data_IF_411347230566
#
_entry.id   IF_411347230566
#
_cell.length_a   1.000
_cell.length_b   1.000
_cell.length_c   1.000
_cell.angle_alpha   90.00
_cell.angle_beta   90.00
_cell.angle_gamma   90.00
#
_symmetry.space_group_name_H-M   'P 1'
#
loop_
_entity.id
_entity.type
_entity.pdbx_description
1 polymer ?
#
# COMPACT_ATOMS: atom_id res chain seq x y z
N UNK A 1 -28.34 -0.84 58.28
CA UNK A 1 -27.52 0.31 57.20
C UNK A 1 -26.33 0.04 56.25
N UNK A 2 -26.85 0.65 55.12
CA UNK A 2 -25.86 0.06 53.77
C UNK A 2 -24.87 1.48 54.03
N UNK A 3 -23.90 0.59 53.87
CA UNK A 3 -22.50 1.25 52.95
C UNK A 3 -21.97 0.64 51.86
N UNK A 4 -22.46 0.37 50.99
CA UNK A 4 -21.92 -0.31 49.22
C UNK A 4 -20.39 -0.91 49.07
N UNK A 5 -20.75 -2.13 48.48
CA UNK A 5 -19.65 -2.90 48.11
C UNK A 5 -18.55 -1.67 47.36
N UNK A 6 -17.29 -3.05 47.12
CA UNK A 6 -16.34 -2.49 46.48
C UNK A 6 -16.34 -1.48 45.73
N UNK A 7 -15.56 -0.60 45.69
CA UNK A 7 -15.15 0.34 44.13
C UNK A 7 -13.78 -0.41 43.89
N UNK A 8 -13.93 -1.17 42.80
CA UNK A 8 -12.06 -1.65 42.16
C UNK A 8 -12.92 -0.95 40.90
N UNK A 9 -12.17 -0.24 39.65
CA UNK A 9 -12.32 0.80 38.96
C UNK A 9 -12.58 0.15 37.83
N UNK A 10 -13.21 1.48 37.05
CA UNK A 10 -13.45 1.22 35.70
C UNK A 10 -11.97 1.77 35.29
N UNK A 11 -11.04 0.50 35.35
CA UNK A 11 -9.71 0.70 34.52
C UNK A 11 -9.92 0.53 32.97
N UNK A 12 -9.29 1.63 32.72
CA UNK A 12 -9.46 1.73 31.44
C UNK A 12 -8.30 1.24 30.89
N UNK A 13 -8.98 0.74 29.85
CA UNK A 13 -8.15 -0.98 29.41
C UNK A 13 -7.11 -0.53 28.16
N UNK A 14 -5.91 0.03 28.76
CA UNK A 14 -4.99 0.70 27.27
C UNK A 14 -4.50 -0.32 27.25
N UNK A 15 -4.49 -1.03 25.54
CA UNK A 15 -3.76 -1.73 25.15
C UNK A 15 -2.78 -1.22 24.59
N UNK A 16 -2.30 -0.23 24.63
CA UNK A 16 -1.14 0.49 24.22
C UNK A 16 -0.64 1.72 24.87
N UNK A 17 0.02 2.33 25.07
CA UNK A 17 0.64 3.66 25.78
C UNK A 17 1.06 4.60 24.58
N UNK A 18 1.90 4.22 23.36
CA UNK A 18 2.61 4.92 22.11
C UNK A 18 2.78 3.93 21.02
N UNK A 19 2.52 4.67 20.00
CA UNK A 19 2.69 4.27 18.84
C UNK A 19 3.82 2.85 18.41
N UNK A 20 4.92 2.75 19.09
CA UNK A 20 5.78 1.95 19.24
C UNK A 20 5.35 0.69 20.07
N UNK A 21 4.09 0.29 20.72
CA UNK A 21 3.72 -0.80 21.52
C UNK A 21 2.40 -1.25 20.34
N UNK A 22 2.14 -0.27 19.72
CA UNK A 22 1.77 -1.13 18.11
C UNK A 22 2.28 -2.04 16.95
N UNK A 23 1.52 -3.13 16.45
CA UNK A 23 2.00 -3.92 15.22
C UNK A 23 2.37 -3.08 14.56
N UNK A 24 3.33 -3.37 13.47
CA UNK A 24 3.53 -2.89 12.14
C UNK A 24 3.58 -1.73 11.80
N UNK A 25 2.33 -0.59 11.46
CA UNK A 25 2.31 0.41 11.60
C UNK A 25 1.06 1.26 11.87
N UNK A 26 0.50 0.54 12.78
CA UNK A 26 -0.50 0.92 13.42
C UNK A 26 -0.22 1.60 14.90
N UNK A 27 -1.30 2.66 15.07
CA UNK A 27 -1.12 3.62 15.94
C UNK A 27 -1.88 3.43 17.24
N UNK A 28 -1.44 4.10 18.27
CA UNK A 28 -1.86 4.25 19.74
C UNK A 28 -3.06 5.34 19.38
N UNK A 29 -3.95 5.14 19.74
CA UNK A 29 -4.96 6.16 19.03
C UNK A 29 -6.09 5.94 20.90
N UNK A 30 -5.87 7.37 21.41
CA UNK A 30 -6.65 7.71 22.41
C UNK A 30 -8.40 7.36 22.39
N UNK A 31 -9.21 6.21 23.02
CA UNK A 31 -10.83 6.34 22.76
C UNK A 31 -10.77 6.78 24.07
N UNK A 32 -12.66 6.87 24.34
CA UNK A 32 -13.41 7.06 25.64
C UNK A 32 -13.37 5.96 26.74
N UNK A 33 -12.55 4.82 26.29
CA UNK A 33 -12.46 3.56 27.31
C UNK A 33 -10.81 3.12 27.46
N UNK A 34 -9.97 4.20 27.03
CA UNK A 34 -8.83 3.70 27.15
C UNK A 34 -8.16 4.42 25.74
N UNK A 35 -6.77 3.40 25.62
CA UNK A 35 -6.16 3.66 24.14
C UNK A 35 -6.02 2.06 23.84
N UNK A 36 -5.99 2.00 22.23
CA UNK A 36 -5.90 1.34 21.23
C UNK A 36 -5.45 1.13 20.57
N UNK A 37 -4.31 0.19 19.50
CA UNK A 37 -3.94 0.23 18.39
C UNK A 37 -4.96 0.17 17.37
N UNK A 38 -4.90 0.94 16.14
CA UNK A 38 -5.55 1.41 15.31
C UNK A 38 -5.07 1.74 13.73
N UNK A 39 -5.31 1.17 12.83
CA UNK A 39 -4.65 1.80 11.72
C UNK A 39 -4.77 3.62 11.43
N UNK A 40 -3.75 4.09 11.17
CA UNK A 40 -3.57 5.25 10.76
C UNK A 40 -4.33 5.56 9.82
N UNK A 41 -5.51 6.70 10.20
CA UNK A 41 -6.92 7.30 9.05
C UNK A 41 -5.84 8.40 8.14
N UNK A 42 -4.89 8.89 9.17
CA UNK A 42 -3.53 9.68 7.86
C UNK A 42 -2.82 9.40 7.42
N UNK A 43 -2.17 8.81 6.45
CA UNK A 43 -1.28 7.93 5.96
C UNK A 43 -0.80 8.36 4.75
N UNK A 44 0.01 8.05 4.12
CA UNK A 44 0.08 8.27 2.71
C UNK A 44 -0.08 7.49 1.79
N UNK A 45 -0.39 7.74 0.34
CA UNK A 45 -1.12 5.97 -0.58
C UNK A 45 -0.21 5.15 -0.41
N UNK A 46 1.18 5.42 0.18
CA UNK A 46 1.87 4.09 -0.24
C UNK A 46 1.74 3.62 1.34
N UNK A 47 1.72 4.09 2.19
CA UNK A 47 2.20 3.08 3.70
C UNK A 47 0.34 2.92 3.36
N UNK A 48 -0.70 3.67 3.33
CA UNK A 48 -1.59 2.69 3.43
C UNK A 48 -1.88 1.29 2.30
N UNK A 49 -1.23 1.38 1.15
CA UNK A 49 -1.41 0.08 0.29
C UNK A 49 -0.48 -0.84 1.19
N UNK A 50 0.58 -0.54 1.30
CA UNK A 50 1.64 -1.40 2.24
C UNK A 50 1.04 -2.06 3.46
N UNK A 51 0.52 -1.66 3.99
CA UNK A 51 -0.75 -1.54 5.78
C UNK A 51 -1.72 -2.48 5.01
N UNK A 52 -2.63 -2.88 4.20
CA UNK A 52 -3.27 -3.16 3.27
C UNK A 52 -3.35 -4.82 2.62
N UNK A 53 -1.54 -4.67 2.33
CA UNK A 53 -0.83 -5.72 1.66
C UNK A 53 -0.51 -6.58 3.06
N UNK A 54 -0.22 -6.41 3.88
CA UNK A 54 0.85 -7.12 4.95
C UNK A 54 -1.02 -7.66 5.65
N UNK A 55 -2.10 -7.19 5.70
CA UNK A 55 -2.86 -8.11 6.26
C UNK A 55 -3.44 -9.15 5.10
N UNK A 56 -3.02 -9.39 3.97
CA UNK A 56 -3.13 -10.89 3.29
C UNK A 56 -2.31 -11.81 3.74
N UNK A 57 -2.92 -12.79 3.73
CA UNK A 57 -2.25 -14.31 4.04
C UNK A 57 -1.01 -14.30 4.09
N UNK A 58 -0.38 -14.12 2.62
CA UNK A 58 0.52 -13.98 2.35
C UNK A 58 1.32 -13.08 1.98
N UNK A 59 0.67 -11.85 2.85
CA UNK A 59 1.23 -10.71 2.73
C UNK A 59 2.05 -9.64 1.41
N UNK A 60 1.44 -10.12 0.77
CA UNK A 60 1.48 -9.72 -0.84
C UNK A 60 0.79 -10.25 -1.92
N UNK A 61 0.08 -9.39 -3.03
CA UNK A 61 -0.28 -9.75 -3.79
C UNK A 61 -0.20 -11.13 -4.67
N UNK A 62 -1.09 -11.34 -5.55
CA UNK A 62 -1.03 -12.60 -6.45
C UNK A 62 0.15 -12.82 -7.06
N UNK A 63 0.75 -11.38 -7.31
CA UNK A 63 1.57 -11.54 -8.72
C UNK A 63 3.50 -11.76 -7.87
N UNK A 64 2.99 -11.71 -5.94
CA UNK A 64 3.91 -11.50 -5.10
C UNK A 64 4.58 -9.84 -4.94
N UNK A 65 3.77 -9.04 -5.31
CA UNK A 65 4.25 -7.62 -5.39
C UNK A 65 3.62 -7.27 -3.68
N UNK A 66 4.88 -6.38 -3.21
CA UNK A 66 4.71 -5.66 -1.96
C UNK A 66 5.01 -4.24 -2.32
N UNK A 67 4.32 -3.30 -2.13
CA UNK A 67 4.61 -1.76 -2.53
C UNK A 67 5.80 -1.49 -1.69
N UNK A 68 7.42 -0.51 -2.10
CA UNK A 68 8.16 -0.13 -1.34
C UNK A 68 8.09 1.10 -1.05
N UNK A 69 7.68 1.54 0.00
CA UNK A 69 7.99 2.96 0.27
C UNK A 69 9.41 3.71 0.90
N UNK A 70 9.52 4.46 0.60
CA UNK A 70 10.62 5.65 0.93
C UNK A 70 10.34 5.64 2.11
N UNK A 71 11.86 6.71 2.98
CA UNK A 71 11.68 7.37 4.47
C UNK A 71 10.22 7.85 4.63
N UNK A 72 10.24 8.77 3.67
CA UNK A 72 8.70 9.61 3.65
C UNK A 72 7.53 9.18 3.39
N UNK A 73 7.31 7.64 3.50
CA UNK A 73 6.13 7.21 3.14
C UNK A 73 5.74 7.25 1.59
N UNK A 74 6.72 8.03 0.59
CA UNK A 74 5.98 7.94 -0.38
C UNK A 74 6.26 6.78 -1.25
N UNK A 75 6.03 6.58 -2.36
CA UNK A 75 6.52 4.89 -3.16
C UNK A 75 7.99 5.13 -3.59
N UNK A 76 8.81 4.35 -3.56
CA UNK A 76 10.19 4.36 -4.39
C UNK A 76 10.08 4.47 -5.26
N UNK A 77 11.00 4.71 -6.54
CA UNK A 77 10.49 5.32 -7.60
C UNK A 77 10.30 3.95 -8.78
N UNK A 78 11.05 2.90 -8.20
CA UNK A 78 10.74 1.27 -8.74
C UNK A 78 10.16 1.00 -8.21
N UNK A 79 9.07 0.25 -8.50
CA UNK A 79 8.48 -1.03 -8.08
C UNK A 79 8.64 -2.01 -8.74
N UNK A 80 8.74 -3.44 -7.94
CA UNK A 80 8.47 -4.93 -8.25
C UNK A 80 8.14 -5.85 -7.60
N UNK A 81 7.72 -6.74 -8.55
CA UNK A 81 6.84 -7.85 -8.61
C UNK A 81 7.60 -9.32 -8.77
N UNK A 82 7.18 -10.18 -8.62
CA UNK A 82 8.05 -11.30 -9.02
C UNK A 82 8.57 -11.71 -10.07
N UNK A 83 8.32 -11.07 -11.02
CA UNK A 83 8.62 -11.14 -12.65
C UNK A 83 9.16 -10.24 -13.60
N UNK A 84 8.79 -8.65 -13.24
CA UNK A 84 9.36 -7.16 -13.68
C UNK A 84 9.59 -6.32 -12.32
N UNK A 85 10.24 -4.92 -13.01
CA UNK A 85 10.13 -3.86 -12.47
C UNK A 85 9.59 -2.85 -13.19
N UNK A 86 8.74 -2.03 -12.73
CA UNK A 86 8.75 -0.77 -12.94
C UNK A 86 8.66 0.76 -12.41
N UNK A 87 8.74 1.86 -13.20
CA UNK A 87 8.57 3.19 -12.25
C UNK A 87 7.17 3.18 -12.15
N UNK A 88 7.08 4.28 -11.19
CA UNK A 88 5.27 4.94 -10.85
C UNK A 88 5.86 6.61 -10.35
N UNK A 89 4.67 7.00 -10.52
CA UNK A 89 4.53 8.16 -9.75
C UNK A 89 4.58 7.83 -8.06
N UNK A 90 5.49 8.75 -7.38
CA UNK A 90 6.29 8.52 -6.00
C UNK A 90 4.84 8.97 -5.35
N UNK A 91 3.96 9.60 -5.41
CA UNK A 91 2.59 10.06 -4.41
C UNK A 91 1.34 9.39 -4.38
N UNK A 92 1.48 8.56 -5.95
CA UNK A 92 -0.06 7.77 -6.28
C UNK A 92 0.77 6.60 -6.62
N UNK A 93 1.58 5.91 -6.48
CA UNK A 93 1.80 4.66 -6.81
C UNK A 93 1.26 4.06 -8.91
N UNK A 94 0.95 4.88 -9.14
CA UNK A 94 0.68 4.25 -10.70
C UNK A 94 1.60 4.24 -11.50
N UNK A 95 1.75 3.18 -12.48
CA UNK A 95 2.76 2.59 -13.22
C UNK A 95 3.15 3.44 -14.02
N UNK A 96 4.17 4.12 -14.30
CA UNK A 96 4.86 4.85 -15.71
C UNK A 96 4.60 3.89 -16.80
N UNK A 97 3.94 4.33 -18.13
CA UNK A 97 3.65 3.63 -19.04
C UNK A 97 5.00 3.50 -19.88
N UNK A 98 5.65 2.56 -20.08
CA UNK A 98 6.51 2.48 -20.99
C UNK A 98 7.80 1.55 -20.54
N UNK A 99 7.96 1.87 -19.16
CA UNK A 99 8.87 1.14 -18.05
C UNK A 99 9.23 0.38 -17.65
N UNK A 100 7.85 -0.96 -17.59
CA UNK A 100 8.19 -2.01 -17.34
C UNK A 100 9.50 -3.12 -17.76
N UNK A 101 10.04 -3.53 -17.20
CA UNK A 101 11.48 -3.98 -17.35
C UNK A 101 11.60 -5.72 -16.83
N UNK A 102 11.34 -7.19 -17.19
CA UNK A 102 12.03 -8.02 -16.73
C UNK A 102 13.12 -7.78 -15.54
N UNK A 103 12.71 -8.41 -14.67
CA UNK A 103 14.11 -7.75 -13.16
C UNK A 103 15.51 -8.22 -13.64
N UNK A 104 15.92 -9.30 -14.61
CA UNK A 104 16.82 -9.22 -15.18
C UNK A 104 17.68 -8.56 -15.60
N UNK A 105 16.63 -7.56 -16.21
CA UNK A 105 17.12 -6.27 -16.73
C UNK A 105 17.18 -4.75 -16.23
N UNK A 106 16.93 -5.11 -14.46
CA UNK A 106 16.66 -3.86 -13.58
C UNK A 106 17.97 -2.58 -13.69
N UNK A 107 18.07 -1.60 -13.42
CA UNK A 107 18.83 -1.02 -13.55
C UNK A 107 18.22 0.08 -12.51
N UNK A 108 19.19 0.86 -11.88
CA UNK A 108 19.16 1.43 -10.94
C UNK A 108 18.81 3.29 -11.58
N UNK A 109 18.77 3.23 -13.39
CA UNK A 109 18.53 4.64 -13.54
C UNK A 109 17.59 3.98 -15.08
N UNK A 110 17.14 2.64 -14.83
CA UNK A 110 15.97 2.68 -15.74
C UNK A 110 14.96 3.43 -15.92
N UNK A 111 14.20 4.50 -14.79
CA UNK A 111 13.33 5.70 -15.03
C UNK A 111 13.35 6.75 -16.02
N UNK A 112 14.80 6.61 -16.23
CA UNK A 112 15.18 7.57 -17.53
C UNK A 112 14.88 8.06 -18.71
N UNK A 113 14.66 6.33 -19.34
CA UNK A 113 15.02 6.31 -20.48
C UNK A 113 12.84 5.17 -20.84
N UNK A 114 11.95 6.07 -21.17
CA UNK A 114 10.88 5.10 -21.66
C UNK A 114 10.62 4.88 -22.67
N UNK A 115 10.47 3.75 -22.56
CA UNK A 115 9.22 3.42 -24.37
C UNK A 115 7.68 4.03 -24.67
N UNK A 116 7.76 4.46 -25.79
CA UNK A 116 6.75 4.88 -26.28
C UNK A 116 5.68 4.28 -26.16
N UNK A 117 4.57 4.30 -26.01
CA UNK A 117 3.33 3.33 -25.93
C UNK A 117 2.47 3.99 -27.01
N UNK A 118 2.00 3.22 -27.49
CA UNK A 118 1.29 4.13 -29.31
C UNK A 118 -0.41 3.91 -28.09
N UNK A 119 -1.08 3.00 -27.38
CA UNK A 119 -2.14 2.96 -26.59
C UNK A 119 -1.93 4.52 -26.13
N UNK A 120 -3.52 4.86 -26.06
CA UNK A 120 -3.50 6.04 -25.32
C UNK A 120 -5.43 5.57 -25.05
N UNK A 121 -5.31 5.79 -23.38
CA UNK A 121 -6.88 5.39 -22.69
C UNK A 121 -7.25 7.07 -21.66
N UNK A 122 -8.30 7.11 -22.32
CA UNK A 122 -9.04 8.08 -21.75
C UNK A 122 -10.03 7.94 -20.42
N UNK A 123 -9.97 6.97 -20.05
CA UNK A 123 -10.70 6.43 -18.56
C UNK A 123 -9.96 6.80 -17.58
N UNK A 124 -11.15 7.71 -16.57
CA UNK A 124 -9.96 7.54 -15.19
C UNK A 124 -10.45 6.42 -14.91
N UNK A 125 -9.01 6.11 -14.16
CA UNK A 125 -8.95 4.36 -13.14
C UNK A 125 -8.22 5.03 -12.36
N UNK A 126 -9.22 4.90 -11.19
CA UNK A 126 -8.66 5.27 -9.49
C UNK A 126 -7.16 4.49 -9.39
N UNK A 127 -6.82 2.92 -10.14
CA UNK A 127 -5.78 2.07 -9.85
C UNK A 127 -4.97 2.29 -11.09
N UNK A 128 -4.69 3.34 -12.04
CA UNK A 128 -4.78 2.87 -13.62
C UNK A 128 -5.12 1.53 -14.08
N UNK A 129 -4.41 1.78 -15.50
CA UNK A 129 -5.08 0.65 -16.30
C UNK A 129 -4.51 -0.37 -16.52
N UNK A 130 -4.62 -1.72 -16.57
CA UNK A 130 -4.17 -3.19 -17.04
C UNK A 130 -3.14 -2.91 -17.95
N UNK A 131 -2.05 -3.15 -17.41
CA UNK A 131 -0.73 -3.08 -18.37
C UNK A 131 -0.66 -4.40 -19.17
N UNK A 132 0.00 -4.25 -20.56
CA UNK A 132 0.88 -5.51 -20.84
C UNK A 132 2.20 -6.20 -20.37
N UNK A 133 2.38 -7.19 -20.92
CA UNK A 133 3.75 -7.65 -20.15
C UNK A 133 4.85 -6.37 -20.76
N UNK A 134 4.80 -5.21 -21.78
CA UNK A 134 5.79 -4.67 -22.04
C UNK A 134 5.90 -3.08 -20.96
N UNK A 135 4.79 -3.22 -20.40
CA UNK A 135 4.54 -2.14 -19.59
C UNK A 135 3.86 -1.07 -20.33
N UNK A 136 3.00 -0.96 -21.09
CA UNK A 136 2.00 -0.44 -22.03
C UNK A 136 1.09 -0.47 -21.70
N UNK A 137 -0.13 0.04 -21.78
CA UNK A 137 -1.39 -0.13 -21.32
C UNK A 137 -2.36 -0.86 -22.25
N UNK A 138 -2.85 -1.61 -22.15
CA UNK A 138 -3.81 -2.72 -22.60
C UNK A 138 -4.64 -1.94 -23.64
N UNK A 139 -4.79 -2.43 -25.06
CA UNK A 139 -5.74 -1.46 -25.48
C UNK A 139 -7.07 -1.84 -25.90
N UNK A 140 -7.31 -2.30 -24.81
CA UNK A 140 -8.78 -2.23 -24.16
C UNK A 140 -9.38 -1.29 -23.08
N UNK A 141 -8.18 -0.87 -23.13
CA UNK A 141 -8.10 0.14 -22.12
C UNK A 141 -9.20 0.30 -20.24
N UNK A 142 -8.84 -1.52 -19.74
CA UNK A 142 -9.81 -1.45 -18.61
C UNK A 142 -9.00 -1.18 -17.71
N UNK A 143 -9.43 -0.61 -16.69
CA UNK A 143 -9.23 -0.05 -15.32
C UNK A 143 -8.29 -1.29 -14.77
N UNK A 144 -7.42 -1.49 -13.85
CA UNK A 144 -6.71 -2.58 -13.17
C UNK A 144 -7.84 -2.76 -11.61
N UNK A 145 -8.21 -4.01 -11.59
CA UNK A 145 -8.97 -4.46 -10.19
C UNK A 145 -7.53 -5.10 -9.57
N UNK A 146 -7.22 -3.95 -8.07
CA UNK A 146 -6.12 -4.56 -7.35
C UNK A 146 -6.73 -5.40 -6.64
N UNK A 147 -8.24 -5.64 -6.34
CA UNK A 147 -8.66 -6.75 -5.66
C UNK A 147 -8.68 -8.09 -6.62
N UNK A 148 -8.38 -8.14 -7.78
CA UNK A 148 -8.47 -9.05 -8.13
C UNK A 148 -7.60 -10.30 -8.01
N UNK A 149 -8.50 -11.06 -7.34
CA UNK A 149 -7.36 -12.50 -6.97
C UNK A 149 -7.49 -12.56 -5.29
N UNK A 150 -7.93 -11.37 -4.77
CA UNK A 150 -7.58 -11.11 -3.19
C UNK A 150 -9.16 -12.26 -2.77
N UNK A 151 -8.99 -12.64 -1.80
CA UNK A 151 -9.94 -13.99 -1.25
C UNK A 151 -9.69 -13.98 0.32
#
# INVERSE_FOLDING_TARGET
MLLRRAHHPFLAYTKCAHDADCRDVEKCCPNACGSVCVDPTKASNCVHFAVAVKKLPEQKLQNGYVPKCDENGKFAPIQCDQRQCWCVDVNYGSEIPGSAVVISMRRADMCRELRLCGVKCSKQCPHGFKMTVFGCPDPTCECRDICEGVQ
#
